data_IF_506059945242
#
_entry.id   IF_506059945242
#
_cell.length_a   1.000
_cell.length_b   1.000
_cell.length_c   1.000
_cell.angle_alpha   90.00
_cell.angle_beta   90.00
_cell.angle_gamma   90.00
#
_symmetry.space_group_name_H-M   'P 1'
#
loop_
_entity.id
_entity.type
_entity.pdbx_description
1 polymer ?
#
# COMPACT_ATOMS: atom_id res chain seq x y z
N UNK A 1 -4.97 13.11 -7.07
CA UNK A 1 -5.83 15.04 -6.65
C UNK A 1 -7.19 14.26 -5.83
N UNK A 2 -7.26 13.65 -5.87
CA UNK A 2 -8.54 13.52 -4.54
C UNK A 2 -8.23 12.78 -3.43
N UNK A 3 -7.22 11.63 -3.66
CA UNK A 3 -6.59 11.05 -2.56
C UNK A 3 -5.52 11.76 -1.48
N UNK A 4 -4.89 12.94 -2.19
CA UNK A 4 -3.98 13.82 -1.77
C UNK A 4 -4.70 14.97 -0.79
N UNK A 5 -5.93 15.16 -1.01
CA UNK A 5 -6.89 16.19 -0.29
C UNK A 5 -7.22 15.47 0.75
N UNK A 6 -7.10 14.19 1.11
CA UNK A 6 -8.31 13.30 2.17
C UNK A 6 -6.67 12.79 2.80
N UNK A 7 -5.51 12.61 2.30
CA UNK A 7 -4.84 12.21 3.28
C UNK A 7 -4.10 13.43 3.95
N UNK A 8 -3.99 14.93 3.44
CA UNK A 8 -3.86 15.76 3.87
C UNK A 8 -4.95 16.04 5.35
N UNK A 9 -6.32 16.16 4.65
CA UNK A 9 -7.21 16.44 6.10
C UNK A 9 -6.75 15.56 7.56
N UNK A 10 -6.51 14.19 6.75
CA UNK A 10 -6.27 12.93 7.85
C UNK A 10 -5.28 13.64 9.07
N UNK A 11 -4.08 14.23 8.61
CA UNK A 11 -3.13 14.78 9.38
C UNK A 11 -3.31 15.26 10.81
N UNK A 12 -4.58 16.26 10.11
CA UNK A 12 -5.04 17.22 11.17
C UNK A 12 -5.79 16.73 12.22
N UNK A 13 -6.34 15.20 12.18
CA UNK A 13 -6.90 14.42 13.00
C UNK A 13 -6.30 13.95 13.93
N UNK A 14 -4.65 13.47 13.36
CA UNK A 14 -3.70 12.69 14.24
C UNK A 14 -2.97 14.44 15.56
N UNK A 15 -3.08 15.53 15.13
CA UNK A 15 -2.83 16.57 16.26
C UNK A 15 -3.73 16.91 16.64
N UNK A 16 -3.19 16.45 18.27
CA UNK A 16 -4.05 16.76 19.41
C UNK A 16 -3.68 18.30 19.49
N UNK A 17 -4.70 18.78 20.39
CA UNK A 17 -4.87 20.13 20.72
C UNK A 17 -3.36 20.59 21.50
N UNK A 18 -2.44 19.84 22.05
CA UNK A 18 -1.73 19.94 22.45
C UNK A 18 -0.70 20.26 21.64
N UNK A 19 -0.82 20.54 20.32
CA UNK A 19 0.54 20.57 19.41
C UNK A 19 1.18 19.32 19.07
N UNK A 20 0.44 17.91 19.54
CA UNK A 20 1.18 16.71 19.25
C UNK A 20 1.15 15.86 18.57
N UNK A 21 1.76 15.36 17.79
CA UNK A 21 1.56 14.13 16.52
C UNK A 21 1.74 13.17 16.99
N UNK A 22 0.64 12.04 17.09
CA UNK A 22 1.21 10.69 16.80
C UNK A 22 0.33 9.69 15.74
N UNK A 23 1.55 9.41 14.45
CA UNK A 23 1.13 8.75 13.71
C UNK A 23 0.88 7.05 13.70
N UNK A 24 1.32 6.92 14.97
CA UNK A 24 1.93 5.16 15.58
C UNK A 24 0.22 4.29 15.14
N UNK A 25 0.52 3.04 14.48
CA UNK A 25 -0.87 2.57 14.56
C UNK A 25 -0.60 1.14 15.11
N UNK A 26 -1.54 0.75 16.33
CA UNK A 26 -1.18 -0.34 16.57
C UNK A 26 -1.26 -2.15 15.78
N UNK A 27 -1.89 -1.53 14.51
CA UNK A 27 -2.77 -2.26 13.87
C UNK A 27 -1.67 -2.83 13.05
N UNK A 28 -0.50 -2.29 12.66
CA UNK A 28 0.13 -2.08 11.60
C UNK A 28 1.06 -2.93 12.42
N UNK A 29 1.00 -4.34 11.05
CA UNK A 29 2.17 -5.57 10.94
C UNK A 29 3.29 -5.47 10.02
N UNK A 30 4.60 -6.13 10.52
CA UNK A 30 5.40 -6.35 8.85
C UNK A 30 5.24 -7.89 8.44
N UNK A 31 5.18 -7.72 7.33
CA UNK A 31 5.18 -8.83 6.84
C UNK A 31 6.21 -9.70 6.63
N UNK A 32 6.10 -11.01 7.28
CA UNK A 32 6.88 -11.88 7.42
C UNK A 32 7.14 -12.77 5.92
N UNK A 33 9.00 -13.38 6.09
CA UNK A 33 8.46 -14.11 5.14
C UNK A 33 8.59 -15.70 5.38
N UNK A 34 7.78 -16.20 5.87
CA UNK A 34 6.57 -17.10 5.81
C UNK A 34 5.82 -17.29 5.34
N UNK A 35 4.90 -16.12 5.65
CA UNK A 35 3.27 -15.44 5.13
C UNK A 35 3.82 -15.56 3.25
N UNK A 36 4.67 -14.22 3.23
CA UNK A 36 5.00 -14.32 1.66
C UNK A 36 5.69 -15.97 0.70
N UNK A 37 6.33 -16.58 1.29
CA UNK A 37 6.44 -18.02 1.08
C UNK A 37 5.63 -19.14 0.76
N UNK A 38 4.00 -18.47 1.60
CA UNK A 38 3.16 -19.56 1.84
C UNK A 38 1.96 -19.38 0.55
N UNK A 39 2.08 -17.43 0.77
CA UNK A 39 1.36 -17.19 -0.50
C UNK A 39 2.00 -17.72 -1.95
N UNK A 40 3.41 -17.64 -2.21
CA UNK A 40 3.71 -17.87 -3.59
C UNK A 40 3.74 -19.60 -3.94
N UNK A 41 3.82 -20.12 -2.62
CA UNK A 41 3.45 -21.38 -2.60
C UNK A 41 2.60 -21.69 -3.59
N UNK A 42 1.14 -21.40 -2.43
CA UNK A 42 -0.78 -21.18 -3.42
C UNK A 42 -0.85 -21.56 -4.42
N UNK A 43 0.15 -20.23 -5.27
CA UNK A 43 0.31 -19.90 -6.44
C UNK A 43 0.87 -20.68 -7.41
N UNK A 44 1.92 -21.59 -7.18
CA UNK A 44 2.70 -22.60 -8.02
C UNK A 44 4.01 -22.02 -7.81
N UNK A 45 4.15 -20.85 -6.82
CA UNK A 45 5.90 -20.46 -7.10
C UNK A 45 6.90 -20.53 -5.62
N UNK A 46 7.68 -21.91 -6.31
CA UNK A 46 8.45 -22.73 -5.00
C UNK A 46 9.94 -21.81 -4.96
N UNK A 47 10.06 -20.49 -5.43
CA UNK A 47 11.24 -20.15 -4.86
C UNK A 47 11.66 -19.69 -3.97
N UNK A 48 12.93 -19.36 -2.93
CA UNK A 48 13.27 -18.76 -2.06
C UNK A 48 13.25 -17.26 -2.20
N UNK A 49 12.47 -16.34 -0.91
CA UNK A 49 12.49 -15.16 -1.14
C UNK A 49 14.36 -14.64 -0.76
N UNK A 50 15.02 -13.94 -1.46
CA UNK A 50 16.14 -13.54 -1.34
C UNK A 50 15.74 -11.92 -0.82
N UNK A 51 15.06 -11.16 -0.87
CA UNK A 51 15.02 -9.90 -0.63
C UNK A 51 13.57 -10.04 0.63
N UNK A 52 13.35 -10.13 1.28
CA UNK A 52 12.10 -9.73 1.83
C UNK A 52 11.71 -8.14 2.29
N UNK A 53 12.83 -7.59 2.62
CA UNK A 53 12.46 -6.33 2.43
C UNK A 53 11.87 -5.64 2.00
N UNK A 54 12.40 -5.92 0.40
CA UNK A 54 10.99 -4.97 -0.79
C UNK A 54 9.42 -5.53 -0.73
N UNK A 55 9.37 -6.92 -0.23
CA UNK A 55 8.01 -7.13 0.25
C UNK A 55 6.86 -6.38 1.15
N UNK A 56 7.98 -5.80 2.25
CA UNK A 56 8.08 -5.05 3.60
C UNK A 56 7.24 -3.77 2.90
N UNK A 57 8.40 -3.14 2.15
CA UNK A 57 8.61 -2.14 1.44
C UNK A 57 7.00 -1.66 0.57
N UNK A 58 6.52 -3.17 -0.14
CA UNK A 58 5.48 -2.64 -0.88
C UNK A 58 3.96 -2.34 -0.26
N UNK A 59 4.07 -2.56 0.76
CA UNK A 59 3.48 -2.76 1.80
C UNK A 59 3.36 -1.27 2.83
N UNK A 60 4.05 -0.29 2.78
CA UNK A 60 4.31 0.78 3.68
C UNK A 60 3.90 2.11 2.87
N UNK A 61 2.54 2.95 3.28
CA UNK A 61 2.14 3.77 2.46
C UNK A 61 2.91 4.84 2.75
N UNK A 62 2.94 6.17 2.17
CA UNK A 62 3.91 7.66 2.40
C UNK A 62 3.49 7.85 3.77
N UNK A 63 2.55 7.88 4.41
CA UNK A 63 2.26 8.45 5.97
C UNK A 63 2.74 8.15 6.90
N UNK A 64 3.72 6.70 6.53
CA UNK A 64 4.24 6.29 8.02
C UNK A 64 5.14 6.08 7.68
N UNK A 65 6.04 6.92 6.71
CA UNK A 65 7.16 7.45 6.45
C UNK A 65 8.23 8.69 7.41
N UNK A 66 9.26 7.88 7.90
CA UNK A 66 9.74 9.28 8.25
C UNK A 66 9.85 10.50 7.87
N UNK A 67 10.41 10.58 6.89
CA UNK A 67 10.43 11.94 5.71
C UNK A 67 9.13 13.08 5.81
N UNK A 68 7.64 12.07 5.84
CA UNK A 68 6.60 12.31 5.72
C UNK A 68 5.99 13.38 6.76
N UNK A 69 6.62 12.31 7.95
CA UNK A 69 6.28 12.75 9.20
C UNK A 69 6.70 14.13 9.72
N UNK A 70 8.00 14.20 9.51
CA UNK A 70 9.01 15.46 9.25
C UNK A 70 8.63 16.52 8.83
N UNK A 71 7.93 16.22 7.72
CA UNK A 71 7.27 17.42 6.88
C UNK A 71 6.51 17.91 7.64
N UNK A 72 5.22 17.16 8.27
CA UNK A 72 4.39 17.79 8.76
C UNK A 72 4.64 18.17 9.99
N UNK A 73 5.94 17.43 11.21
CA UNK A 73 6.40 18.18 11.94
C UNK A 73 6.59 19.74 11.81
N UNK A 74 7.25 19.92 10.58
CA UNK A 74 7.99 20.95 10.02
C UNK A 74 6.98 22.07 9.73
N UNK A 75 5.92 21.74 9.14
CA UNK A 75 5.28 22.23 8.51
C UNK A 75 3.69 23.14 9.27
N UNK A 76 3.64 22.44 10.39
CA UNK A 76 2.63 22.46 11.25
C UNK A 76 2.98 23.26 12.68
N UNK A 77 4.55 23.26 13.10
CA UNK A 77 4.78 23.08 14.17
C UNK A 77 4.86 22.47 15.22
N UNK A 78 4.72 21.16 14.93
CA UNK A 78 3.90 20.03 15.87
C UNK A 78 5.46 19.00 16.24
N UNK A 79 5.64 18.28 17.71
CA UNK A 79 6.17 17.57 17.56
C UNK A 79 5.53 15.89 17.69
N UNK A 80 6.38 15.30 17.31
CA UNK A 80 5.93 13.73 17.57
C UNK A 80 6.13 13.20 18.54
N UNK A 81 5.32 12.31 19.19
CA UNK A 81 4.92 11.08 20.00
C UNK A 81 6.36 9.91 20.19
N UNK A 82 6.84 9.96 21.20
CA UNK A 82 7.59 8.64 21.55
C UNK A 82 6.86 7.47 20.85
N UNK A 83 7.55 6.33 20.06
CA UNK A 83 7.35 5.23 19.76
C UNK A 83 6.67 4.59 20.62
N UNK A 84 5.07 4.25 20.75
CA UNK A 84 4.93 3.46 21.95
C UNK A 84 4.98 2.64 21.37
N UNK A 85 5.40 1.56 23.00
CA UNK A 85 5.41 -0.23 23.15
C UNK A 85 4.47 -0.91 22.17
N UNK A 86 5.03 -2.05 21.31
CA UNK A 86 4.38 -3.06 20.38
C UNK A 86 3.71 -1.74 18.82
N UNK A 87 4.26 -0.56 18.61
CA UNK A 87 4.13 -0.26 17.66
C UNK A 87 5.30 -0.42 16.15
N UNK A 88 4.87 -0.90 14.95
CA UNK A 88 5.97 -0.55 14.01
C UNK A 88 6.63 0.80 14.19
N UNK A 89 7.88 0.48 13.96
CA UNK A 89 8.67 2.06 13.93
C UNK A 89 8.70 3.00 12.71
N UNK A 90 8.47 3.65 12.12
CA UNK A 90 8.27 4.54 11.24
C UNK A 90 9.52 4.00 10.35
N UNK A 91 8.97 4.15 8.79
CA UNK A 91 9.80 3.36 8.00
C UNK A 91 10.50 4.70 7.28
N UNK A 92 11.30 4.00 6.48
CA UNK A 92 12.58 5.00 5.44
C UNK A 92 12.03 5.54 4.18
N UNK A 93 11.26 4.39 3.51
CA UNK A 93 10.84 4.33 2.22
C UNK A 93 8.79 3.68 2.04
N UNK A 94 8.43 4.45 1.08
CA UNK A 94 6.69 3.68 1.04
C UNK A 94 7.05 3.11 -0.01
N UNK A 95 5.93 2.38 -0.77
CA UNK A 95 5.75 1.75 -1.62
C UNK A 95 5.65 2.45 -3.48
N UNK A 96 5.64 3.96 -3.45
CA UNK A 96 5.14 4.10 -4.26
C UNK A 96 6.08 4.40 -5.76
N UNK A 97 7.81 4.14 -5.76
CA UNK A 97 8.98 3.64 -6.35
C UNK A 97 8.45 2.41 -6.76
N UNK A 98 8.08 1.27 -6.16
CA UNK A 98 7.47 0.10 -6.49
C UNK A 98 6.31 -0.60 -6.81
N UNK A 99 5.37 0.82 -7.08
CA UNK A 99 4.09 0.82 -7.33
C UNK A 99 4.34 1.12 -8.59
N UNK A 100 5.31 2.11 -9.23
CA UNK A 100 5.82 3.03 -10.54
C UNK A 100 6.00 1.46 -11.71
N UNK A 101 6.77 0.66 -10.70
CA UNK A 101 7.62 -0.22 -11.44
C UNK A 101 6.47 -0.97 -11.51
N UNK A 102 6.01 -1.91 -10.50
CA UNK A 102 4.76 -2.60 -10.59
C UNK A 102 3.72 -2.69 -11.79
N UNK A 103 3.24 -1.28 -11.65
CA UNK A 103 2.13 -1.33 -13.08
C UNK A 103 2.01 -1.31 -14.56
N UNK A 104 4.11 -0.43 -14.41
CA UNK A 104 4.45 -1.18 -16.06
C UNK A 104 5.10 -2.72 -15.76
N UNK A 105 4.72 -3.55 -14.72
CA UNK A 105 5.26 -5.09 -15.28
C UNK A 105 3.45 -5.69 -15.51
N UNK A 106 2.65 -5.44 -14.71
CA UNK A 106 1.41 -5.48 -14.36
C UNK A 106 0.79 -5.36 -15.72
N UNK A 107 0.74 -4.11 -16.25
CA UNK A 107 0.15 -3.82 -17.89
C UNK A 107 0.83 -5.23 -18.74
N UNK A 108 2.17 -5.07 -18.93
CA UNK A 108 3.06 -5.75 -20.06
C UNK A 108 2.55 -7.00 -19.83
N UNK A 109 2.58 -8.11 -18.36
CA UNK A 109 2.12 -9.16 -18.17
C UNK A 109 0.52 -9.53 -18.93
N UNK A 110 -0.48 -8.60 -18.45
CA UNK A 110 -2.08 -8.64 -19.20
C UNK A 110 -2.08 -8.13 -20.22
N UNK A 111 -1.75 -7.44 -20.79
CA UNK A 111 -1.41 -7.18 -22.31
C UNK A 111 -1.03 -8.12 -22.87
N UNK A 112 0.06 -8.59 -23.07
CA UNK A 112 0.94 -9.64 -23.43
C UNK A 112 0.03 -10.91 -23.33
N UNK A 113 -0.52 -11.40 -22.46
CA UNK A 113 -1.59 -12.46 -22.00
C UNK A 113 -2.88 -12.24 -22.79
N UNK A 114 -3.31 -11.19 -22.96
CA UNK A 114 -5.10 -10.77 -23.78
C UNK A 114 -4.33 -11.39 -25.40
N UNK A 115 -3.20 -10.45 -25.64
CA UNK A 115 -2.76 -10.61 -26.90
C UNK A 115 -2.72 -11.99 -27.78
N UNK A 116 -2.22 -12.80 -26.99
CA UNK A 116 -2.17 -14.54 -27.23
C UNK A 116 -3.48 -14.71 -27.28
N UNK A 117 -4.06 -14.38 -25.99
CA UNK A 117 -5.22 -15.64 -25.59
C UNK A 117 -6.61 -14.96 -26.83
N UNK A 118 -6.46 -13.51 -27.21
CA UNK A 118 -7.61 -13.37 -28.66
C UNK A 118 -7.32 -13.06 -29.78
N UNK A 119 -6.32 -13.52 -30.39
CA UNK A 119 -5.76 -12.95 -31.57
C UNK A 119 -6.30 -13.02 -32.74
N UNK A 120 -7.37 -12.67 -32.84
CA UNK A 120 -8.84 -12.19 -33.74
C UNK A 120 -9.71 -11.22 -33.08
N UNK A 121 -9.39 -10.61 -32.20
CA UNK A 121 -10.11 -9.70 -31.69
C UNK A 121 -9.09 -8.12 -31.81
N UNK A 122 -10.12 -7.43 -32.00
CA UNK A 122 -9.51 -5.85 -32.20
C UNK A 122 -9.07 -5.68 -31.24
N UNK A 123 -8.13 -4.13 -31.58
CA UNK A 123 -7.70 -3.30 -30.56
C UNK A 123 -8.42 -2.70 -29.24
N UNK A 124 -9.64 -2.29 -29.64
CA UNK A 124 -10.36 -1.84 -28.54
C UNK A 124 -11.17 -2.29 -27.77
N UNK A 125 -11.47 -3.63 -28.24
CA UNK A 125 -11.52 -5.53 -27.57
C UNK A 125 -10.94 -5.70 -26.20
N UNK A 126 -9.57 -5.55 -27.12
CA UNK A 126 -8.51 -5.83 -26.18
C UNK A 126 -7.80 -4.67 -24.56
N UNK A 127 -7.89 -3.35 -25.49
CA UNK A 127 -8.01 -2.02 -24.26
C UNK A 127 -9.12 -2.20 -23.65
N UNK A 128 -9.95 -2.24 -24.00
CA UNK A 128 -11.58 -2.79 -23.08
C UNK A 128 -11.70 -3.17 -22.09
N UNK A 129 -10.47 -4.83 -22.25
CA UNK A 129 -10.30 -5.88 -21.60
C UNK A 129 -9.81 -5.87 -20.63
N UNK A 130 -8.60 -5.29 -21.15
CA UNK A 130 -7.83 -4.75 -19.80
C UNK A 130 -7.75 -3.74 -19.11
N UNK A 131 -8.73 -2.73 -19.65
CA UNK A 131 -8.97 -1.53 -18.24
C UNK A 131 -9.99 -2.72 -17.34
N UNK A 132 -10.73 -3.53 -17.51
CA UNK A 132 -11.70 -4.61 -16.67
C UNK A 132 -10.99 -5.31 -15.76
N UNK A 133 -9.66 -5.63 -16.36
CA UNK A 133 -8.77 -6.54 -15.54
C UNK A 133 -7.77 -5.73 -14.57
N UNK A 134 -7.95 -4.79 -14.79
CA UNK A 134 -6.34 -3.82 -14.16
C UNK A 134 -7.29 -2.53 -13.75
N UNK A 135 -8.28 -2.55 -13.31
CA UNK A 135 -8.61 -1.45 -12.15
C UNK A 135 -8.48 -1.40 -10.36
N UNK A 136 -8.43 -0.30 -9.75
CA UNK A 136 -8.49 -0.49 -8.26
C UNK A 136 -8.96 -1.68 -7.49
N UNK A 137 -10.35 -1.57 -8.30
CA UNK A 137 -11.43 -2.48 -7.48
C UNK A 137 -11.02 -3.58 -7.55
N UNK A 138 -10.60 -4.07 -8.55
CA UNK A 138 -10.13 -5.82 -9.11
C UNK A 138 -9.09 -6.21 -8.15
N UNK A 139 -7.89 -5.36 -8.07
CA UNK A 139 -6.45 -5.09 -7.65
C UNK A 139 -6.65 -5.24 -6.02
N UNK A 140 -7.90 -4.09 -5.23
CA UNK A 140 -8.29 -4.42 -4.06
C UNK A 140 -9.07 -5.73 -3.53
N UNK A 141 -9.28 -6.41 -4.51
CA UNK A 141 -9.83 -7.60 -3.90
C UNK A 141 -9.09 -8.82 -4.29
N UNK A 142 -8.06 -8.50 -4.72
CA UNK A 142 -7.08 -9.54 -5.54
C UNK A 142 -6.10 -8.97 -3.99
N UNK A 143 -5.69 -8.38 -3.59
CA UNK A 143 -4.72 -7.88 -2.06
C UNK A 143 -5.80 -8.85 -0.99
N UNK A 144 -6.88 -8.59 -0.94
CA UNK A 144 -7.65 -9.19 0.12
C UNK A 144 -7.72 -11.10 -0.28
N UNK A 145 -8.14 -11.38 -1.51
CA UNK A 145 -8.07 -12.31 -1.57
C UNK A 145 -6.92 -13.09 -1.43
N UNK A 146 -5.39 -12.69 -1.66
CA UNK A 146 -4.44 -13.52 -0.93
C UNK A 146 -3.97 -13.07 0.83
N UNK A 147 -4.65 -11.90 0.76
CA UNK A 147 -4.66 -11.97 2.27
C UNK A 147 -3.33 -10.96 2.79
N UNK A 148 -2.97 -10.16 1.81
CA UNK A 148 -2.15 -9.04 1.89
C UNK A 148 -2.43 -7.45 2.45
N UNK A 149 -3.55 -7.45 2.44
CA UNK A 149 -4.40 -6.66 3.26
C UNK A 149 -4.25 -5.95 4.17
N UNK A 150 -4.19 -7.04 5.08
CA UNK A 150 -3.59 -6.85 6.77
C UNK A 150 -2.48 -6.61 7.12
N UNK A 151 -1.56 -6.60 6.00
CA UNK A 151 -0.33 -5.72 5.75
C UNK A 151 0.16 -4.39 5.30
N UNK A 152 -0.78 -3.66 5.54
CA UNK A 152 -0.53 -2.21 4.88
C UNK A 152 -0.19 -1.63 6.35
N UNK A 153 0.83 -0.77 5.81
CA UNK A 153 1.62 0.07 7.08
C UNK A 153 0.80 1.30 6.39
N UNK A 154 0.23 2.01 7.72
CA UNK A 154 -0.15 3.30 7.46
C UNK A 154 -0.15 3.66 8.62
N UNK A 155 -0.44 4.82 8.80
CA UNK A 155 -0.81 6.06 10.33
C UNK A 155 -2.13 5.55 10.30
N UNK A 156 -2.17 5.78 11.86
CA UNK A 156 -3.70 5.60 12.61
C UNK A 156 -4.74 6.30 12.20
N UNK A 157 -4.46 7.70 11.70
CA UNK A 157 -5.79 8.28 10.73
C UNK A 157 -6.35 8.03 9.99
N UNK A 158 -5.06 7.56 9.06
CA UNK A 158 -5.70 7.05 7.55
C UNK A 158 -6.35 5.41 8.04
N UNK A 159 -5.98 4.66 8.78
CA UNK A 159 -6.46 3.21 9.12
C UNK A 159 -7.64 3.69 9.34
N UNK A 160 -8.10 4.51 10.44
CA UNK A 160 -9.33 4.88 11.13
C UNK A 160 -10.47 5.79 10.10
N UNK A 161 -9.93 6.35 8.95
CA UNK A 161 -10.56 6.75 7.72
C UNK A 161 -11.18 5.64 6.88
N UNK A 162 -10.42 4.67 6.68
CA UNK A 162 -10.30 3.52 5.79
C UNK A 162 -11.59 2.96 6.49
N UNK A 163 -11.92 2.68 7.71
CA UNK A 163 -12.25 1.54 8.51
C UNK A 163 -14.16 2.07 8.07
N UNK A 164 -14.09 3.34 8.67
CA UNK A 164 -15.32 4.68 8.66
C UNK A 164 -16.60 4.69 6.82
N UNK A 165 -15.58 4.31 6.35
CA UNK A 165 -15.67 4.21 4.97
C UNK A 165 -16.54 3.14 3.95
N UNK A 166 -16.35 1.49 4.87
CA UNK A 166 -16.55 0.03 4.84
C UNK A 166 -17.85 0.47 5.64
N UNK A 167 -18.31 0.95 6.83
CA UNK A 167 -19.43 0.71 7.01
C UNK A 167 -21.18 2.18 6.68
#
# INVERSE_FOLDING_TARGET
>A
MAVDVIAERAVYHDIEASGILNPFNKNNKLLDKNKVQNILKKYGIFKNINNLELYQEAMIHESYTKAHISEICLRDNVTIVENPDGCVLLQNSSYERLEFLGDAILETIIVSYLFNRFPDQSEGFLASLKVSLVNRNILARLAKHIGLDEFIIMSKTLDDLQHARQD
#
